data_IF_267397969057
#
_entry.id   IF_267397969057
#
_cell.length_a   1.000
_cell.length_b   1.000
_cell.length_c   1.000
_cell.angle_alpha   90.00
_cell.angle_beta   90.00
_cell.angle_gamma   90.00
#
_symmetry.space_group_name_H-M   'P 1'
#
loop_
_entity.id
_entity.type
_entity.pdbx_description
1 polymer ?
#
# COMPACT_ATOMS: atom_id res chain seq x y z
N UNK A 1 16.98 1.04 -1.45
CA UNK A 1 15.62 0.45 -0.55
C UNK A 1 15.06 1.60 -0.01
N UNK A 2 14.09 2.20 0.25
CA UNK A 2 13.73 3.70 1.06
C UNK A 2 13.29 3.31 2.10
N UNK A 3 13.34 4.18 2.87
CA UNK A 3 12.99 4.08 4.72
C UNK A 3 11.57 3.62 4.54
N UNK A 4 10.89 3.18 4.99
CA UNK A 4 9.62 2.69 5.43
C UNK A 4 8.92 3.66 6.44
N UNK A 5 8.30 4.11 6.19
CA UNK A 5 7.11 5.32 7.54
C UNK A 5 6.61 4.20 8.08
N UNK A 6 5.81 3.08 7.69
CA UNK A 6 4.93 2.44 8.30
C UNK A 6 6.03 1.53 9.88
N UNK A 7 6.67 1.14 9.22
CA UNK A 7 7.80 0.08 9.96
C UNK A 7 8.61 1.04 10.80
N UNK A 8 8.99 2.38 10.78
CA UNK A 8 9.67 3.27 11.40
C UNK A 8 8.70 3.95 12.61
N UNK A 9 7.73 4.19 12.15
CA UNK A 9 6.17 4.37 13.55
C UNK A 9 6.05 3.08 14.00
N UNK A 10 5.95 1.92 13.52
CA UNK A 10 5.62 0.99 14.62
C UNK A 10 6.67 0.12 15.56
N UNK A 11 8.07 0.50 15.03
CA UNK A 11 9.15 0.14 15.75
C UNK A 11 9.38 1.06 16.70
N UNK A 12 8.75 2.25 16.56
CA UNK A 12 9.34 3.74 17.69
C UNK A 12 7.85 3.43 18.69
N UNK A 13 7.10 2.67 18.80
CA UNK A 13 6.04 2.49 19.59
C UNK A 13 4.67 3.43 19.20
N UNK A 14 4.74 3.57 17.89
CA UNK A 14 3.96 5.26 17.37
C UNK A 14 2.60 4.36 16.61
N UNK A 15 1.54 4.84 16.77
CA UNK A 15 0.50 4.73 15.74
C UNK A 15 0.73 4.83 13.77
N UNK A 16 0.70 3.98 13.35
CA UNK A 16 0.64 4.34 11.61
C UNK A 16 -0.68 4.24 11.16
N UNK A 17 -1.22 5.69 10.37
CA UNK A 17 -2.24 5.88 9.56
C UNK A 17 -2.15 5.31 8.25
N UNK A 18 -3.41 3.73 8.12
CA UNK A 18 -3.12 3.33 6.98
C UNK A 18 -4.79 3.62 6.35
N UNK A 19 -4.87 3.68 5.19
CA UNK A 19 -6.11 3.92 4.10
C UNK A 19 -6.25 2.42 3.45
N UNK A 20 -7.04 2.03 2.65
CA UNK A 20 -7.35 0.44 2.25
C UNK A 20 -7.55 1.37 0.28
N UNK A 21 -7.08 0.25 -0.60
CA UNK A 21 -8.09 0.65 -1.64
C UNK A 21 -7.77 -0.73 -2.01
N UNK A 22 -9.03 -1.03 -2.72
CA UNK A 22 -9.55 -2.66 -3.49
C UNK A 22 -9.11 -2.41 -5.16
N UNK A 23 -8.87 -1.49 -5.37
CA UNK A 23 -8.99 -0.93 -7.34
C UNK A 23 -7.54 -0.44 -7.55
N UNK A 24 -7.14 -0.30 -8.62
CA UNK A 24 -6.07 0.50 -9.01
C UNK A 24 -6.27 1.96 -9.16
N UNK A 25 -6.78 2.79 -8.37
CA UNK A 25 -7.20 3.97 -8.50
C UNK A 25 -5.50 4.94 -8.68
N UNK A 26 -5.66 5.86 -9.96
CA UNK A 26 -4.03 5.78 -9.72
C UNK A 26 -3.73 7.18 -9.04
N UNK A 27 -4.77 7.83 -8.61
CA UNK A 27 -3.99 9.02 -7.88
C UNK A 27 -4.07 9.03 -6.33
N UNK A 28 -4.52 7.64 -6.19
CA UNK A 28 -4.67 7.20 -5.00
C UNK A 28 -3.73 7.57 -3.68
N UNK A 29 -2.21 7.29 -4.35
CA UNK A 29 -1.27 7.15 -3.37
C UNK A 29 -1.13 8.39 -3.36
N UNK A 30 -0.98 9.40 -3.77
CA UNK A 30 -0.59 10.68 -4.09
C UNK A 30 -1.92 11.97 -3.30
N UNK A 31 -2.83 11.19 -3.09
CA UNK A 31 -3.68 12.13 -2.28
C UNK A 31 -4.04 11.12 -0.66
N UNK A 32 -3.03 9.80 -0.95
CA UNK A 32 -3.05 9.55 0.53
C UNK A 32 -1.63 10.40 1.67
N UNK A 33 -0.85 10.28 0.32
CA UNK A 33 0.53 11.17 0.88
C UNK A 33 -0.02 12.47 1.14
N UNK A 34 -1.13 13.42 0.43
CA UNK A 34 -1.28 14.65 0.72
C UNK A 34 -1.70 14.67 2.25
N UNK A 35 -3.32 13.68 2.49
CA UNK A 35 -3.57 13.47 3.52
C UNK A 35 -2.98 13.04 5.11
N UNK A 36 -1.38 12.63 4.61
CA UNK A 36 -0.66 12.16 5.49
C UNK A 36 -0.83 10.64 6.19
N UNK A 37 -1.01 9.58 5.11
CA UNK A 37 -1.61 8.49 5.50
C UNK A 37 0.23 8.08 5.53
N UNK A 38 0.37 6.81 6.66
CA UNK A 38 1.75 6.43 6.64
C UNK A 38 2.22 4.92 5.18
N UNK A 39 0.85 4.69 5.29
CA UNK A 39 0.56 3.61 3.72
C UNK A 39 -0.72 2.90 3.70
N UNK A 40 -0.88 2.11 2.77
CA UNK A 40 -1.77 2.13 2.00
C UNK A 40 -1.62 0.48 1.56
N UNK A 41 -3.40 0.16 2.42
CA UNK A 41 -3.22 -1.44 2.09
C UNK A 41 -3.79 -2.01 0.65
N UNK A 42 -2.95 -2.23 0.61
CA UNK A 42 -3.72 -3.23 -1.22
C UNK A 42 -4.61 -4.39 -0.69
N UNK A 43 -5.78 -4.49 -1.02
CA UNK A 43 -6.75 -5.63 -1.34
C UNK A 43 -6.44 -6.94 -2.06
N UNK A 44 -5.47 -7.44 -2.56
CA UNK A 44 -5.62 -8.39 -3.91
C UNK A 44 -6.14 -9.62 -2.95
N UNK A 45 -6.72 -9.67 -1.46
CA UNK A 45 -7.73 -11.03 -1.28
C UNK A 45 -8.65 -11.35 -1.48
N UNK A 46 -9.85 -10.00 -1.62
CA UNK A 46 -10.76 -9.65 -1.91
C UNK A 46 -11.26 -9.46 -3.08
N UNK A 47 -10.27 -8.85 -4.20
CA UNK A 47 -9.97 -8.14 -5.20
C UNK A 47 -9.17 -8.76 -6.34
N UNK A 48 -9.70 -8.79 -7.49
CA UNK A 48 -8.92 -9.40 -8.34
C UNK A 48 -8.22 -8.15 -9.36
N UNK A 49 -6.66 -8.08 -8.94
CA UNK A 49 -5.37 -7.02 -9.65
C UNK A 49 -4.73 -8.19 -10.85
N UNK A 50 -4.74 -7.61 -12.10
CA UNK A 50 -3.98 -8.06 -12.77
C UNK A 50 -2.36 -7.59 -12.64
N UNK A 51 -1.69 -8.52 -13.13
CA UNK A 51 -0.66 -8.13 -12.82
C UNK A 51 0.21 -6.75 -13.19
N UNK A 52 -0.25 -6.35 -14.25
CA UNK A 52 0.07 -5.03 -14.71
C UNK A 52 -0.72 -3.64 -13.82
N UNK A 53 -1.21 -3.79 -13.50
CA UNK A 53 -2.21 -2.98 -12.44
C UNK A 53 -1.40 -2.68 -10.90
N UNK A 54 -1.07 -4.09 -10.73
CA UNK A 54 0.02 -4.43 -9.56
C UNK A 54 1.07 -3.44 -9.56
N UNK A 55 1.54 -3.88 -10.50
CA UNK A 55 2.82 -3.49 -11.01
C UNK A 55 3.30 -1.56 -11.05
N UNK A 56 1.61 -1.50 -11.96
CA UNK A 56 1.59 0.15 -12.25
C UNK A 56 1.42 0.89 -10.43
N UNK A 57 0.68 0.00 -9.74
CA UNK A 57 0.38 0.43 -8.28
C UNK A 57 1.48 0.85 -7.58
N UNK A 58 2.53 -0.44 -7.57
CA UNK A 58 3.63 0.32 -6.58
C UNK A 58 4.55 0.96 -7.47
N UNK A 59 4.79 1.25 -8.80
CA UNK A 59 5.67 2.47 -9.16
C UNK A 59 4.84 4.08 -8.84
N UNK A 60 3.29 3.98 -8.66
CA UNK A 60 2.78 5.08 -7.94
C UNK A 60 3.02 5.46 -6.35
N UNK A 61 3.05 3.85 -5.50
CA UNK A 61 3.22 4.34 -4.43
C UNK A 61 4.65 4.85 -4.12
N UNK A 62 5.52 4.21 -4.85
CA UNK A 62 6.96 5.00 -4.94
C UNK A 62 7.61 6.59 -4.97
N UNK A 63 6.85 6.66 -6.18
CA UNK A 63 6.58 8.25 -6.75
C UNK A 63 5.96 8.87 -6.11
N UNK A 64 4.79 8.83 -4.81
CA UNK A 64 4.27 9.11 -4.34
C UNK A 64 4.62 9.55 -2.71
N UNK A 65 5.87 8.77 -2.31
CA UNK A 65 6.82 8.48 -0.97
C UNK A 65 5.50 7.79 0.07
N UNK A 66 4.67 7.09 -0.34
CA UNK A 66 4.23 6.07 0.57
C UNK A 66 4.14 4.90 0.54
N UNK A 67 3.80 3.58 1.97
CA UNK A 67 4.17 2.78 2.17
C UNK A 67 3.32 1.89 1.04
N UNK A 68 3.57 0.85 0.64
CA UNK A 68 2.73 0.13 -0.32
C UNK A 68 2.45 -1.20 1.18
N UNK A 69 1.42 -1.61 1.39
CA UNK A 69 1.28 -3.11 2.51
C UNK A 69 0.13 -3.75 1.21
N UNK A 70 1.14 -4.79 0.70
CA UNK A 70 0.33 -5.59 -0.24
C UNK A 70 -0.45 -6.96 0.62
N UNK A 71 -1.72 -7.17 0.41
CA UNK A 71 -2.36 -8.41 0.71
C UNK A 71 -2.33 -9.45 -0.32
N UNK A 72 -2.01 -10.11 -0.29
CA UNK A 72 -1.69 -11.35 -1.88
C UNK A 72 -2.90 -11.96 -1.52
N UNK A 73 -3.08 -12.67 -2.77
CA UNK A 73 -4.33 -13.45 -2.75
C UNK A 73 -4.50 -14.84 -1.35
N UNK A 74 -5.23 -15.23 -0.97
CA UNK A 74 -5.15 -16.67 0.32
C UNK A 74 -4.33 -17.11 -0.61
N UNK A 75 -3.61 -18.00 -0.19
CA UNK A 75 -2.86 -19.61 -0.37
C UNK A 75 -3.79 -20.04 0.32
N UNK A 76 -4.61 -20.86 -0.43
CA UNK A 76 -5.17 -22.26 -0.04
C UNK A 76 -4.21 -23.05 1.10
N UNK A 77 -4.79 -23.46 2.81
CA UNK A 77 -4.29 -24.15 3.38
C UNK A 77 -2.69 -24.82 2.93
N UNK A 78 -2.14 -24.61 2.58
CA UNK A 78 -0.92 -25.45 2.35
C UNK A 78 -0.52 -27.40 3.68
#
# INVERSE_FOLDING_TARGET
>A
MRRSKVLAKIRAGKVARICCTGSPIAFFPAIAAHFHYDGIWLDAEHRVWDPREAETMLGRHHAADIDCMWRPITKEKN
#
